data_IF_855519327900
#
_entry.id   IF_855519327900
#
_cell.length_a   1.000
_cell.length_b   1.000
_cell.length_c   1.000
_cell.angle_alpha   90.00
_cell.angle_beta   90.00
_cell.angle_gamma   90.00
#
_symmetry.space_group_name_H-M   'P 1'
#
loop_
_entity.id
_entity.type
_entity.pdbx_description
1 polymer ?
#
# COMPACT_ATOMS: atom_id res chain seq x y z
N UNK A 1 28.42 13.49 7.30
CA UNK A 1 28.07 12.23 7.09
C UNK A 1 26.81 12.32 8.30
N UNK A 2 27.20 12.31 9.37
CA UNK A 2 25.74 12.40 10.54
C UNK A 2 24.71 12.66 10.35
N UNK A 3 24.54 14.24 9.64
CA UNK A 3 23.48 15.00 9.25
C UNK A 3 22.66 14.78 8.51
N UNK A 4 23.56 14.15 7.15
CA UNK A 4 23.32 13.77 6.03
C UNK A 4 21.97 12.52 6.61
N UNK A 5 22.28 11.21 6.92
CA UNK A 5 21.59 10.39 7.46
C UNK A 5 20.34 10.78 8.20
N UNK A 6 20.70 11.58 9.06
CA UNK A 6 19.60 12.13 9.98
C UNK A 6 18.65 12.65 9.12
N UNK A 7 18.95 13.50 7.87
CA UNK A 7 18.01 13.99 7.15
C UNK A 7 17.17 13.42 6.24
N UNK A 8 18.03 12.61 5.41
CA UNK A 8 17.33 10.71 5.29
C UNK A 8 16.34 11.11 5.40
N UNK A 9 17.01 9.92 7.01
CA UNK A 9 15.70 9.35 7.83
C UNK A 9 14.59 10.13 8.37
N UNK A 10 14.62 11.31 8.69
CA UNK A 10 13.69 12.34 8.92
C UNK A 10 12.80 12.49 7.34
N UNK A 11 13.12 12.61 6.45
CA UNK A 11 12.51 12.39 4.87
C UNK A 11 12.09 11.48 4.80
N UNK A 12 12.02 10.42 4.93
CA UNK A 12 11.51 8.93 5.17
C UNK A 12 10.63 8.76 5.85
N UNK A 13 10.61 9.55 7.17
CA UNK A 13 9.98 8.95 8.27
C UNK A 13 8.41 9.94 7.92
N UNK A 14 8.91 10.86 7.32
CA UNK A 14 7.75 12.37 6.83
C UNK A 14 7.03 11.86 5.82
N UNK A 15 7.69 11.43 4.80
CA UNK A 15 7.35 10.78 3.65
C UNK A 15 6.20 9.63 4.28
N UNK A 16 6.91 8.53 5.38
CA UNK A 16 5.95 7.61 5.27
C UNK A 16 4.39 8.41 6.38
N UNK A 17 4.28 8.75 7.05
CA UNK A 17 3.42 9.63 7.31
C UNK A 17 2.53 10.28 6.20
N UNK A 18 3.27 11.25 5.46
CA UNK A 18 2.66 11.95 4.60
C UNK A 18 1.56 10.95 3.69
N UNK A 19 2.28 9.94 2.88
CA UNK A 19 1.72 9.35 2.47
C UNK A 19 0.54 7.88 2.96
N UNK A 20 0.72 8.32 4.27
CA UNK A 20 -0.26 6.80 5.26
C UNK A 20 0.33 5.33 4.96
N UNK A 21 1.46 5.65 5.07
CA UNK A 21 2.42 3.71 4.33
C UNK A 21 1.96 2.71 5.34
N UNK A 22 1.40 2.91 6.61
CA UNK A 22 0.68 1.74 7.30
C UNK A 22 -0.48 1.56 7.09
N UNK A 23 -1.46 2.72 6.77
CA UNK A 23 -2.71 2.43 5.81
C UNK A 23 -2.36 1.21 4.60
N UNK A 24 -1.69 2.03 3.60
CA UNK A 24 -1.25 1.54 2.40
C UNK A 24 -0.72 -0.05 2.61
N UNK A 25 0.19 -0.45 3.64
CA UNK A 25 0.72 -1.58 4.43
C UNK A 25 -0.46 -2.50 4.37
N UNK A 26 -2.18 -1.92 5.45
CA UNK A 26 -2.64 -2.85 5.87
C UNK A 26 -3.47 -3.31 4.09
N UNK A 27 -3.89 -1.90 3.73
CA UNK A 27 -4.60 -2.71 2.14
C UNK A 27 -4.09 -3.80 1.81
N UNK A 28 -2.64 -3.71 1.33
CA UNK A 28 -2.15 -4.63 0.36
C UNK A 28 -1.98 -6.21 1.58
N UNK A 29 -1.78 -5.93 2.25
CA UNK A 29 -2.27 -6.87 3.35
C UNK A 29 -3.30 -7.83 3.23
N UNK A 30 -4.50 -6.90 3.50
CA UNK A 30 -6.00 -7.66 3.84
C UNK A 30 -6.05 -8.05 2.28
N UNK A 31 -5.69 -7.72 0.94
CA UNK A 31 -5.49 -7.69 0.04
C UNK A 31 -5.09 -9.62 -0.35
N UNK A 32 -3.79 -9.48 -0.49
CA UNK A 32 -3.04 -10.66 -0.31
C UNK A 32 -3.45 -11.53 0.74
N UNK A 33 -4.00 -11.42 1.97
CA UNK A 33 -4.46 -12.88 2.63
C UNK A 33 -5.61 -12.73 2.23
N UNK A 34 -6.76 -12.04 1.30
CA UNK A 34 -7.68 -12.57 0.95
C UNK A 34 -7.22 -13.66 -0.35
N UNK A 35 -6.60 -13.35 -1.08
CA UNK A 35 -5.90 -13.77 -2.02
C UNK A 35 -5.25 -15.37 -1.69
N UNK A 36 -4.96 -15.69 -0.62
CA UNK A 36 -3.90 -16.41 -0.21
C UNK A 36 -4.54 -18.16 -0.28
N UNK A 37 -6.26 -18.48 0.25
CA UNK A 37 -6.66 -19.62 0.46
C UNK A 37 -7.22 -19.90 -0.90
N UNK A 38 -7.61 -19.22 -1.53
CA UNK A 38 -8.56 -19.77 -3.54
C UNK A 38 -7.03 -19.76 -3.92
N UNK A 39 -6.09 -19.00 -3.98
CA UNK A 39 -4.70 -19.27 -5.00
C UNK A 39 -4.30 -20.86 -4.63
N UNK A 40 -3.77 -20.97 -2.98
CA UNK A 40 -3.45 -22.59 -2.73
C UNK A 40 -3.86 -23.66 -3.69
N UNK A 41 -5.33 -23.52 -2.74
CA UNK A 41 -6.46 -24.43 -3.75
C UNK A 41 -6.37 -24.50 -5.61
N UNK A 42 -6.42 -23.78 -5.81
CA UNK A 42 -6.35 -23.57 -7.65
C UNK A 42 -4.85 -24.18 -7.71
N UNK A 43 -4.29 -23.64 -7.14
CA UNK A 43 -2.42 -23.92 -7.70
C UNK A 43 -3.06 -25.95 -7.41
N UNK A 44 -2.94 -26.20 -6.22
CA UNK A 44 -2.83 -27.87 -5.96
C UNK A 44 -4.10 -28.70 -7.18
N UNK A 45 -5.28 -27.89 -7.42
CA UNK A 45 -6.12 -28.47 -8.69
C UNK A 45 -5.21 -28.72 -10.05
N UNK A 46 -4.37 -27.13 -9.99
CA UNK A 46 -3.80 -27.18 -11.22
C UNK A 46 -2.86 -28.72 -11.36
N UNK A 47 -2.01 -28.87 -10.16
CA UNK A 47 -0.82 -29.48 -10.06
C UNK A 47 -1.36 -30.82 -9.85
N UNK A 48 -2.89 -31.19 -9.44
CA UNK A 48 -3.70 -32.62 -9.73
C UNK A 48 -3.91 -32.75 -11.00
N UNK A 49 -3.97 -31.67 -12.12
CA UNK A 49 -4.36 -32.16 -13.55
C UNK A 49 -2.91 -32.53 -14.05
N UNK A 50 -2.15 -31.69 -14.05
CA UNK A 50 -0.89 -32.15 -14.25
C UNK A 50 -0.24 -33.50 -13.81
N UNK A 51 -0.46 -34.52 -12.58
CA UNK A 51 0.29 -35.64 -12.22
C UNK A 51 -0.54 -36.78 -12.65
N UNK A 52 -1.97 -36.44 -12.64
CA UNK A 52 -3.06 -36.90 -13.68
C UNK A 52 -2.45 -37.29 -15.55
N UNK A 53 -1.91 -35.84 -16.17
CA UNK A 53 -1.04 -36.32 -17.27
C UNK A 53 0.46 -36.74 -16.94
N UNK A 54 1.16 -36.87 -16.40
CA UNK A 54 2.57 -36.97 -16.04
C UNK A 54 2.77 -38.48 -15.17
N UNK A 55 1.55 -39.20 -15.04
CA UNK A 55 2.04 -40.18 -14.28
C UNK A 55 2.24 -40.05 -13.08
N UNK A 56 3.16 -39.55 -12.23
CA UNK A 56 3.86 -39.01 -11.02
C UNK A 56 2.89 -38.98 -9.55
N UNK A 57 3.36 -39.50 -8.96
CA UNK A 57 2.75 -39.55 -7.14
C UNK A 57 3.24 -38.77 -6.62
N UNK A 58 3.16 -37.23 -6.65
CA UNK A 58 3.69 -36.01 -6.72
C UNK A 58 2.80 -35.56 -5.89
N UNK A 59 1.42 -35.75 -6.41
CA UNK A 59 0.32 -34.72 -5.21
C UNK A 59 0.43 -35.18 -3.94
N UNK A 60 0.05 -36.07 -3.79
CA UNK A 60 -0.18 -36.54 -2.71
C UNK A 60 0.75 -36.14 -1.28
N UNK A 61 2.40 -36.29 -1.64
CA UNK A 61 3.09 -35.06 -0.87
C UNK A 61 3.06 -33.53 -0.64
N UNK A 62 2.85 -33.27 -1.87
CA UNK A 62 2.93 -32.03 -1.68
C UNK A 62 1.53 -30.98 -0.68
N UNK A 63 0.01 -32.20 -1.15
CA UNK A 63 -1.17 -32.24 -0.23
C UNK A 63 -0.74 -32.04 1.63
N UNK A 64 0.33 -33.24 1.80
CA UNK A 64 0.62 -33.26 3.45
C UNK A 64 1.09 -32.50 3.66
N UNK A 65 2.27 -31.90 2.80
CA UNK A 65 3.00 -30.67 2.87
C UNK A 65 2.30 -29.17 3.00
N UNK A 66 1.08 -29.12 2.12
CA UNK A 66 0.21 -28.18 2.43
C UNK A 66 -0.56 -28.09 3.89
N UNK A 67 -1.05 -29.39 4.14
CA UNK A 67 -2.17 -29.47 5.25
C UNK A 67 -0.86 -29.31 6.64
N UNK A 68 0.23 -29.55 6.61
CA UNK A 68 0.98 -29.25 7.57
C UNK A 68 1.40 -27.85 7.79
N UNK A 69 1.48 -27.39 6.55
CA UNK A 69 1.53 -25.47 6.71
C UNK A 69 0.37 -24.95 7.33
N UNK A 70 -0.55 -25.48 6.66
CA UNK A 70 -2.03 -24.81 6.99
C UNK A 70 -2.05 -25.11 8.48
N UNK A 71 -1.86 -26.48 8.88
CA UNK A 71 -1.82 -26.59 10.38
C UNK A 71 -1.19 -25.95 11.09
N UNK A 72 -0.23 -25.04 10.72
CA UNK A 72 1.02 -24.53 11.69
C UNK A 72 0.15 -22.79 11.73
N UNK A 73 -0.47 -23.03 10.71
CA UNK A 73 -1.35 -21.27 11.00
C UNK A 73 -2.87 -21.68 11.03
N UNK A 74 -3.78 -22.66 10.63
CA UNK A 74 -5.04 -22.88 11.31
C UNK A 74 -5.10 -23.58 12.75
N UNK A 75 -6.19 -23.73 13.54
CA UNK A 75 -6.09 -24.33 14.58
C UNK A 75 -6.55 -25.93 13.94
N UNK A 76 -6.59 -27.04 15.30
CA UNK A 76 -7.28 -28.03 14.56
C UNK A 76 -8.59 -28.59 14.03
N UNK A 77 -9.60 -27.20 14.43
CA UNK A 77 -10.39 -27.01 14.06
C UNK A 77 -10.84 -26.68 12.86
N UNK A 78 -10.25 -25.43 12.15
CA UNK A 78 -10.14 -24.83 11.30
C UNK A 78 -9.33 -25.77 10.01
N UNK A 79 -8.39 -26.27 10.62
CA UNK A 79 -7.63 -27.47 9.66
C UNK A 79 -8.65 -28.69 9.48
N UNK A 80 -9.51 -29.70 9.73
CA UNK A 80 -10.06 -30.17 9.71
C UNK A 80 -11.51 -30.38 9.36
N UNK A 81 -11.94 -28.80 10.07
CA UNK A 81 -13.42 -28.73 8.80
C UNK A 81 -13.56 -27.44 7.83
N UNK A 82 -12.55 -27.31 7.23
CA UNK A 82 -12.31 -26.20 6.75
C UNK A 82 -11.51 -26.65 5.76
N UNK A 83 -10.35 -26.65 6.02
CA UNK A 83 -8.79 -26.89 4.99
C UNK A 83 -8.80 -28.43 4.36
N UNK A 84 -9.27 -29.50 4.77
CA UNK A 84 -9.52 -30.19 4.59
C UNK A 84 -10.54 -31.08 3.72
N UNK A 85 -11.83 -30.50 4.63
CA UNK A 85 -13.15 -30.87 3.31
C UNK A 85 -13.02 -29.98 2.01
N UNK A 86 -12.17 -28.79 2.25
CA UNK A 86 -12.03 -27.92 0.90
C UNK A 86 -10.68 -28.57 0.02
N UNK A 87 -9.77 -29.27 0.57
CA UNK A 87 -8.47 -29.88 -0.23
C UNK A 87 -9.51 -31.03 -1.03
N UNK A 88 -10.19 -31.95 -0.06
CA UNK A 88 -10.80 -33.31 -0.71
C UNK A 88 -11.44 -33.06 -1.53
N UNK A 89 -12.35 -31.71 -1.53
CA UNK A 89 -12.99 -31.38 -2.37
C UNK A 89 -12.70 -30.77 -3.92
N UNK A 90 -11.77 -30.48 -4.04
CA UNK A 90 -10.68 -29.44 -5.22
C UNK A 90 -9.81 -30.85 -5.56
N UNK A 91 -9.42 -31.96 -5.13
CA UNK A 91 -8.70 -33.22 -5.46
C UNK A 91 -10.04 -34.33 -5.80
N UNK A 92 -10.84 -34.82 -5.35
CA UNK A 92 -11.24 -35.99 -5.81
C UNK A 92 -12.88 -35.60 -5.85
N UNK A 93 -13.16 -34.28 -6.29
CA UNK A 93 -14.92 -34.16 -6.53
C UNK A 93 -15.49 -32.79 -7.15
N UNK A 94 -14.53 -32.03 -7.40
CA UNK A 94 -14.72 -30.95 -7.43
C UNK A 94 -15.64 -30.02 -8.46
N UNK A 95 -16.16 -29.32 -8.16
CA UNK A 95 -16.92 -28.28 -9.25
C UNK A 95 -16.21 -27.19 -9.88
N UNK A 96 -15.47 -27.68 -10.68
CA UNK A 96 -14.38 -27.13 -11.73
C UNK A 96 -14.43 -25.63 -11.96
N UNK A 97 -16.15 -25.26 -11.81
CA UNK A 97 -16.57 -24.07 -12.36
C UNK A 97 -16.28 -22.72 -11.10
N UNK A 98 -16.45 -23.51 -9.59
CA UNK A 98 -16.00 -22.86 -8.33
C UNK A 98 -14.64 -22.61 -8.17
N UNK A 99 -13.74 -23.36 -8.38
CA UNK A 99 -12.57 -23.58 -8.13
C UNK A 99 -11.79 -22.28 -9.08
N UNK A 100 -12.51 -22.31 -10.17
CA UNK A 100 -11.87 -21.49 -11.01
C UNK A 100 -12.51 -20.05 -10.76
N UNK A 101 -13.35 -19.61 -10.55
CA UNK A 101 -13.99 -18.67 -9.55
C UNK A 101 -13.31 -17.89 -9.18
N UNK A 102 -12.88 -19.35 -8.08
CA UNK A 102 -12.61 -18.54 -6.80
C UNK A 102 -10.63 -18.48 -6.77
N UNK A 103 -9.94 -18.98 -7.87
CA UNK A 103 -8.95 -18.64 -8.42
C UNK A 103 -8.77 -17.61 -8.96
N UNK A 104 -9.98 -17.29 -10.44
CA UNK A 104 -9.58 -15.55 -10.63
C UNK A 104 -10.26 -14.56 -9.68
N UNK A 105 -11.01 -14.76 -8.82
CA UNK A 105 -10.79 -14.01 -7.18
C UNK A 105 -9.68 -13.47 -6.56
N UNK A 106 -8.99 -14.62 -6.36
CA UNK A 106 -7.82 -14.55 -6.28
C UNK A 106 -6.63 -13.97 -6.86
N UNK A 107 -6.18 -14.22 -7.73
CA UNK A 107 -5.58 -13.58 -8.91
C UNK A 107 -5.97 -11.93 -8.86
N UNK A 108 -7.41 -11.54 -9.10
CA UNK A 108 -7.76 -10.20 -8.81
C UNK A 108 -6.97 -9.82 -7.95
N UNK A 109 -7.51 -10.16 -6.58
CA UNK A 109 -7.09 -9.43 -5.36
C UNK A 109 -5.59 -9.70 -5.00
N UNK A 110 -4.76 -10.73 -4.99
CA UNK A 110 -3.69 -10.48 -5.32
C UNK A 110 -2.68 -9.41 -6.17
N UNK A 111 -3.16 -9.20 -7.26
CA UNK A 111 -2.68 -8.08 -8.14
C UNK A 111 -3.02 -6.60 -7.52
N UNK A 112 -4.51 -6.47 -7.14
CA UNK A 112 -4.86 -5.29 -6.37
C UNK A 112 -3.53 -5.33 -5.09
N UNK A 113 -3.37 -6.07 -4.14
CA UNK A 113 -2.52 -5.91 -3.44
C UNK A 113 -0.80 -5.53 -3.99
N UNK A 114 -0.31 -5.88 -5.44
CA UNK A 114 0.99 -5.63 -5.82
C UNK A 114 0.85 -4.04 -6.36
N UNK A 115 -0.82 -3.83 -6.87
CA UNK A 115 -0.68 -2.27 -7.18
C UNK A 115 -1.09 -1.51 -6.31
N UNK A 116 -1.40 -1.47 -5.00
CA UNK A 116 -0.61 -0.70 -4.15
C UNK A 116 0.79 -0.25 -4.26
N UNK A 117 1.37 -1.04 -4.16
CA UNK A 117 3.08 -1.15 -3.96
C UNK A 117 3.78 -0.25 -5.31
N UNK A 118 2.91 -0.64 -6.38
CA UNK A 118 3.59 0.17 -7.92
C UNK A 118 2.81 1.58 -7.72
N UNK A 119 1.88 1.78 -7.40
CA UNK A 119 1.44 3.08 -7.19
C UNK A 119 1.81 3.80 -6.19
N UNK A 120 2.00 3.59 -5.05
CA UNK A 120 2.44 4.19 -3.93
C UNK A 120 4.00 4.39 -4.43
N UNK A 121 4.22 3.80 -4.91
CA UNK A 121 5.85 3.60 -5.29
C UNK A 121 6.21 5.10 -6.50
N UNK A 122 5.24 4.74 -7.29
CA UNK A 122 5.07 5.86 -8.25
C UNK A 122 5.10 7.11 -7.78
N UNK A 123 3.88 7.37 -6.93
CA UNK A 123 3.60 8.35 -6.43
C UNK A 123 4.63 9.08 -5.85
N UNK A 124 5.52 8.25 -5.03
CA UNK A 124 6.79 8.92 -4.24
C UNK A 124 7.73 9.22 -4.71
N UNK A 125 7.77 9.14 -5.78
CA UNK A 125 8.88 9.53 -6.65
C UNK A 125 8.36 10.85 -7.61
N UNK A 126 6.89 11.20 -7.43
CA UNK A 126 6.26 12.55 -8.10
C UNK A 126 6.08 11.90 -9.45
N UNK A 127 5.47 10.59 -9.85
CA UNK A 127 5.56 10.49 -11.56
C UNK A 127 4.27 9.89 -11.32
N UNK A 128 3.34 10.28 -10.38
CA UNK A 128 1.91 10.17 -10.50
C UNK A 128 1.05 10.57 -12.17
N UNK A 129 0.42 9.97 -12.34
CA UNK A 129 -0.20 10.30 -13.45
C UNK A 129 0.75 10.06 -14.70
N UNK A 130 2.01 9.54 -14.99
CA UNK A 130 2.78 9.91 -16.41
C UNK A 130 2.27 8.22 -16.78
N UNK A 131 1.83 7.26 -15.97
CA UNK A 131 1.56 5.79 -16.44
C UNK A 131 -0.01 5.43 -16.48
N UNK A 132 -0.79 5.51 -17.61
CA UNK A 132 -2.50 5.24 -17.21
C UNK A 132 -2.75 3.72 -16.71
N UNK A 133 -3.89 4.16 -16.22
CA UNK A 133 -4.47 3.07 -14.70
C UNK A 133 -4.23 1.78 -15.68
N UNK A 134 -4.77 1.35 -16.83
CA UNK A 134 -4.43 0.51 -17.85
C UNK A 134 -3.12 -0.41 -17.33
N UNK A 135 -2.31 0.62 -17.92
CA UNK A 135 -1.13 -0.08 -18.03
C UNK A 135 -0.23 -0.57 -16.54
N UNK A 136 -0.80 0.65 -15.42
CA UNK A 136 -0.30 0.40 -14.43
C UNK A 136 -1.28 -0.83 -13.81
N UNK A 137 -2.10 -1.37 -13.99
CA UNK A 137 -3.06 -2.60 -13.64
C UNK A 137 -2.28 -3.84 -14.75
N UNK A 138 -1.42 -3.74 -15.64
CA UNK A 138 -1.51 -4.95 -15.91
C UNK A 138 -0.03 -5.61 -15.93
N UNK A 139 0.67 -3.62 -15.26
CA UNK A 139 2.44 -4.33 -14.67
C UNK A 139 2.10 -5.26 -13.36
N UNK A 140 0.98 -4.11 -12.36
CA UNK A 140 1.00 -4.83 -11.36
C UNK A 140 0.77 -6.50 -11.09
N UNK A 141 -0.85 -6.90 -12.19
CA UNK A 141 -1.12 -8.41 -12.47
C UNK A 141 0.10 -9.21 -13.00
N UNK A 142 0.97 -8.63 -14.13
CA UNK A 142 2.50 -9.48 -14.32
C UNK A 142 3.03 -9.53 -13.22
N UNK A 143 3.60 -8.33 -12.22
CA UNK A 143 4.48 -8.69 -11.10
C UNK A 143 4.19 -9.51 -10.72
N UNK A 144 2.54 -9.24 -9.70
CA UNK A 144 2.46 -10.45 -8.81
C UNK A 144 2.41 -11.58 -9.75
N UNK A 145 2.34 -12.07 -10.82
CA UNK A 145 2.34 -13.34 -11.52
C UNK A 145 3.89 -14.06 -11.29
N UNK A 146 4.84 -12.88 -11.47
CA UNK A 146 6.46 -13.09 -11.35
C UNK A 146 6.20 -13.85 -9.76
N UNK A 147 6.30 -12.85 -8.75
CA UNK A 147 6.07 -12.74 -7.53
C UNK A 147 5.66 -14.21 -7.24
N UNK A 148 4.14 -14.60 -7.71
CA UNK A 148 4.08 -16.12 -7.50
C UNK A 148 5.02 -17.24 -7.63
N UNK A 149 5.62 -17.23 -8.88
CA UNK A 149 6.84 -18.04 -9.64
C UNK A 149 7.88 -17.83 -8.52
N UNK A 150 8.45 -16.46 -8.14
CA UNK A 150 9.23 -16.79 -7.35
C UNK A 150 8.92 -16.84 -5.62
N UNK A 151 8.05 -16.50 -5.51
CA UNK A 151 7.17 -17.12 -4.32
C UNK A 151 7.07 -18.45 -3.47
N UNK A 152 6.48 -19.31 -5.35
CA UNK A 152 6.72 -20.67 -5.06
C UNK A 152 7.93 -21.25 -5.05
N UNK A 153 9.30 -20.71 -4.93
CA UNK A 153 10.96 -21.59 -4.65
C UNK A 153 10.96 -21.10 -3.85
N UNK A 154 11.43 -19.85 -3.42
CA UNK A 154 12.30 -18.57 -2.51
C UNK A 154 10.93 -19.23 -0.98
N UNK A 155 9.74 -19.43 -0.66
CA UNK A 155 9.09 -19.54 0.61
C UNK A 155 8.97 -21.13 0.78
N UNK A 156 8.76 -21.99 0.37
CA UNK A 156 9.65 -23.49 0.67
C UNK A 156 10.94 -23.66 1.01
N UNK A 157 11.80 -22.71 0.35
CA UNK A 157 13.35 -23.05 1.01
C UNK A 157 13.06 -22.00 2.07
N UNK A 158 12.75 -20.65 2.30
CA UNK A 158 13.13 -19.67 3.59
C UNK A 158 12.06 -20.60 4.58
N UNK A 159 11.09 -21.51 4.28
CA UNK A 159 10.67 -22.11 5.53
C UNK A 159 10.91 -23.55 5.96
N UNK A 160 11.74 -24.23 4.85
CA UNK A 160 12.03 -25.68 5.19
C UNK A 160 13.72 -25.35 5.91
N UNK A 161 14.17 -24.64 6.08
CA UNK A 161 15.23 -24.62 6.24
C UNK A 161 16.86 -25.01 5.69
N UNK A 162 18.22 -25.05 6.29
CA UNK A 162 18.88 -25.26 5.35
C UNK A 162 19.07 -27.33 5.57
N UNK A 163 18.59 -27.93 6.97
CA UNK A 163 18.55 -29.18 7.00
C UNK A 163 18.30 -30.06 6.08
N UNK A 164 16.97 -29.71 5.72
CA UNK A 164 15.95 -30.52 4.86
C UNK A 164 16.66 -30.50 2.82
N UNK A 165 17.07 -29.24 2.74
CA UNK A 165 17.70 -29.06 1.17
C UNK A 165 18.88 -29.80 0.82
N UNK A 166 19.85 -30.08 2.43
CA UNK A 166 20.68 -31.09 2.84
C UNK A 166 20.79 -32.41 2.07
N UNK A 167 19.57 -32.92 2.70
CA UNK A 167 18.98 -34.06 2.66
C UNK A 167 18.62 -34.30 0.67
N UNK A 168 18.27 -33.44 -0.03
CA UNK A 168 18.02 -33.71 -1.58
C UNK A 168 19.64 -33.95 -1.95
N UNK A 169 20.32 -33.06 -1.95
CA UNK A 169 21.67 -32.57 -2.48
C UNK A 169 22.61 -33.53 -1.93
N UNK A 170 23.06 -34.78 -1.97
CA UNK A 170 23.86 -35.49 -1.07
C UNK A 170 25.74 -35.09 -0.84
N UNK A 171 26.07 -34.51 -1.94
CA UNK A 171 27.09 -33.84 -2.56
C UNK A 171 27.33 -32.03 -2.07
N UNK A 172 28.13 -31.88 -0.65
CA UNK A 172 28.13 -30.46 -0.82
C UNK A 172 27.43 -29.98 0.52
N UNK A 173 27.22 -30.68 1.41
CA UNK A 173 26.56 -30.67 3.13
C UNK A 173 26.45 -29.55 3.77
N UNK A 174 27.69 -28.87 3.68
CA UNK A 174 28.34 -27.37 4.02
C UNK A 174 28.01 -26.68 2.98
N UNK A 175 28.49 -26.74 1.61
CA UNK A 175 28.64 -25.91 0.84
C UNK A 175 26.98 -25.24 0.82
N UNK A 176 25.86 -25.69 0.22
CA UNK A 176 24.90 -25.76 0.70
C UNK A 176 24.11 -25.03 2.01
N UNK A 177 24.43 -25.42 3.06
CA UNK A 177 24.56 -25.12 4.43
C UNK A 177 24.79 -23.53 4.55
N UNK A 178 25.68 -23.20 3.72
CA UNK A 178 26.39 -21.64 4.07
C UNK A 178 25.87 -21.03 2.88
N UNK A 179 25.54 -21.63 1.68
CA UNK A 179 25.42 -20.29 0.32
C UNK A 179 24.45 -20.65 0.64
N UNK A 180 22.80 -21.29 1.37
CA UNK A 180 21.70 -21.18 1.62
C UNK A 180 21.00 -19.46 1.59
N UNK A 181 21.45 -19.10 2.63
CA UNK A 181 20.93 -17.87 3.02
C UNK A 181 21.78 -16.90 2.38
N UNK A 182 22.88 -16.27 1.97
CA UNK A 182 22.88 -15.55 0.48
C UNK A 182 22.20 -15.50 -0.91
N UNK A 183 21.84 -17.04 -0.91
CA UNK A 183 21.17 -17.48 -2.18
C UNK A 183 19.36 -16.86 -1.92
N UNK A 184 19.20 -17.02 -0.96
CA UNK A 184 17.76 -16.47 -0.54
C UNK A 184 17.48 -14.83 -0.60
N UNK A 185 18.80 -14.73 0.55
CA UNK A 185 19.19 -13.05 0.39
C UNK A 185 18.97 -11.90 -0.79
N UNK A 186 20.09 -12.71 -1.49
CA UNK A 186 20.30 -12.29 -3.46
C UNK A 186 19.09 -12.10 -3.85
N UNK A 187 18.47 -13.38 -3.67
CA UNK A 187 16.92 -13.24 -4.76
C UNK A 187 15.84 -12.79 -4.41
N UNK A 188 15.62 -12.27 -2.65
CA UNK A 188 14.86 -11.62 -2.41
C UNK A 188 15.15 -9.87 -2.59
N UNK A 189 16.78 -9.15 -2.77
CA UNK A 189 17.21 -8.02 -2.76
C UNK A 189 16.83 -8.02 -4.39
N UNK A 190 17.18 -9.18 -5.13
CA UNK A 190 16.78 -8.80 -6.74
C UNK A 190 15.39 -8.74 -7.07
N UNK A 191 14.54 -9.27 -6.55
CA UNK A 191 12.78 -9.30 -6.09
C UNK A 191 12.62 -7.99 -5.76
N UNK A 192 12.53 -7.25 -4.80
CA UNK A 192 12.63 -6.48 -4.41
C UNK A 192 13.28 -5.05 -4.98
N UNK A 193 14.41 -5.37 -5.48
CA UNK A 193 14.91 -3.88 -6.44
C UNK A 193 14.35 -3.99 -7.62
N UNK A 194 13.74 -4.70 -8.36
CA UNK A 194 13.31 -5.22 -9.50
C UNK A 194 11.55 -4.51 -9.11
N UNK A 195 10.68 -4.47 -8.42
CA UNK A 195 9.43 -4.03 -8.07
C UNK A 195 9.96 -3.02 -8.07
N UNK A 196 10.88 -2.33 -7.31
CA UNK A 196 10.85 -0.90 -7.11
C UNK A 196 11.87 0.08 -8.49
N UNK A 197 11.95 -0.60 -9.05
CA UNK A 197 12.65 -0.62 -10.57
C UNK A 197 11.75 -0.07 -11.71
N UNK A 198 11.37 -1.11 -11.42
CA UNK A 198 9.81 -1.52 -13.15
C UNK A 198 8.39 -0.20 -12.49
N UNK A 199 8.17 -0.52 -11.10
CA UNK A 199 7.25 0.74 -10.65
C UNK A 199 7.70 2.35 -11.04
N UNK A 200 8.85 2.26 -11.09
CA UNK A 200 8.91 4.10 -11.71
C UNK A 200 9.19 3.95 -12.78
N UNK A 201 7.77 4.70 -13.68
CA UNK A 201 8.19 5.11 -14.75
C UNK A 201 8.99 6.14 -15.34
N UNK A 202 9.96 5.18 -15.12
CA UNK A 202 11.38 6.51 -15.60
C UNK A 202 12.69 5.53 -15.60
N UNK A 203 13.76 5.78 -16.68
CA UNK A 203 14.88 4.49 -17.11
C UNK A 203 15.94 4.90 -15.74
N UNK A 204 15.98 4.65 -14.82
CA UNK A 204 16.92 4.88 -14.11
C UNK A 204 18.03 3.66 -13.66
N UNK A 205 19.33 3.36 -13.83
CA UNK A 205 19.98 2.48 -13.15
C UNK A 205 19.49 1.45 -12.35
N UNK A 206 19.30 0.08 -12.49
CA UNK A 206 18.89 -0.92 -11.44
C UNK A 206 19.46 -0.76 -10.23
N UNK A 207 20.65 -0.31 -10.08
CA UNK A 207 21.44 -0.68 -9.05
C UNK A 207 21.13 0.79 -8.06
N UNK A 208 20.78 1.71 -8.43
CA UNK A 208 19.81 2.79 -7.50
C UNK A 208 19.03 2.08 -6.44
N UNK A 209 18.02 0.89 -6.33
CA UNK A 209 17.09 0.58 -5.74
C UNK A 209 17.78 -0.51 -4.73
N UNK A 210 18.30 -0.92 -5.14
CA UNK A 210 19.11 -1.65 -3.96
C UNK A 210 19.33 -1.19 -2.59
N UNK A 211 19.65 0.03 -2.07
CA UNK A 211 19.64 0.84 -0.70
C UNK A 211 18.60 0.50 -0.06
N UNK A 212 17.61 0.99 -0.89
CA UNK A 212 16.08 0.60 -0.23
C UNK A 212 15.36 -0.91 -0.27
N UNK A 213 16.40 -1.93 -1.34
CA UNK A 213 15.90 -3.51 -1.25
C UNK A 213 16.51 -3.74 0.43
N UNK A 214 17.98 -3.34 0.51
CA UNK A 214 17.89 -3.47 1.90
C UNK A 214 17.82 -3.26 3.13
N UNK A 215 17.52 -1.91 3.20
CA UNK A 215 16.97 -1.24 4.38
C UNK A 215 15.12 -2.14 4.61
N UNK A 216 14.45 -2.46 3.48
CA UNK A 216 13.46 -3.51 3.34
C UNK A 216 13.68 -4.59 3.93
N UNK A 217 14.44 -5.37 3.81
CA UNK A 217 14.79 -6.90 4.13
C UNK A 217 15.69 -6.54 5.65
N UNK A 218 15.94 -5.81 5.92
CA UNK A 218 16.84 -5.75 7.14
C UNK A 218 15.33 -5.36 8.16
N UNK A 219 14.42 -4.06 7.51
CA UNK A 219 13.30 -3.99 8.35
C UNK A 219 12.56 -5.15 8.85
N UNK A 220 12.26 -5.58 7.54
CA UNK A 220 11.49 -7.14 7.35
C UNK A 220 11.79 -8.18 8.69
N UNK A 221 13.06 -8.64 8.41
CA UNK A 221 13.67 -9.69 9.50
C UNK A 221 13.64 -8.68 10.41
N UNK A 222 14.02 -7.83 11.34
CA UNK A 222 13.55 -7.30 12.32
C UNK A 222 12.20 -6.98 12.94
N UNK A 223 11.14 -6.93 11.67
CA UNK A 223 10.03 -7.01 11.89
C UNK A 223 9.17 -8.36 12.39
N UNK A 224 9.87 -9.21 11.90
CA UNK A 224 9.75 -10.76 12.14
C UNK A 224 10.01 -11.69 13.34
N UNK A 225 11.30 -10.41 13.55
CA UNK A 225 11.52 -10.82 14.88
C UNK A 225 10.59 -10.59 16.08
N UNK A 226 10.31 -8.94 15.80
CA UNK A 226 9.31 -8.52 16.84
C UNK A 226 7.87 -9.04 17.36
N UNK A 227 7.52 -9.90 15.74
CA UNK A 227 6.46 -10.46 15.59
C UNK A 227 6.86 -12.04 16.17
N UNK A 228 7.56 -12.42 16.06
CA UNK A 228 7.54 -14.02 16.89
C UNK A 228 7.69 -13.72 18.34
N UNK A 229 8.42 -12.50 19.20
CA UNK A 229 8.16 -12.87 20.41
C UNK A 229 6.85 -12.00 20.75
N UNK A 230 6.20 -11.17 19.93
CA UNK A 230 4.82 -10.88 20.33
C UNK A 230 3.44 -12.05 20.17
N UNK A 231 4.06 -12.44 19.01
CA UNK A 231 3.32 -13.96 19.19
C UNK A 231 3.80 -15.12 20.15
N UNK A 232 4.95 -15.30 20.67
CA UNK A 232 5.26 -16.11 21.58
C UNK A 232 4.62 -15.74 22.92
N UNK A 233 4.39 -14.17 23.55
CA UNK A 233 4.10 -14.08 24.60
C UNK A 233 2.69 -13.54 25.00
N UNK A 234 1.58 -13.93 23.64
CA UNK A 234 0.58 -13.51 23.36
C UNK A 234 -0.20 -14.66 23.44
N UNK A 235 0.66 -15.42 22.28
CA UNK A 235 -0.23 -16.22 21.60
C UNK A 235 -0.09 -17.47 21.93
N UNK A 236 1.05 -18.32 22.60
CA UNK A 236 1.54 -19.19 23.19
C UNK A 236 0.62 -19.63 24.61
N UNK A 237 0.11 -18.89 24.79
CA UNK A 237 -0.71 -18.87 26.07
C UNK A 237 -2.21 -19.65 26.09
N UNK A 238 -3.56 -19.47 27.01
CA UNK A 238 -5.13 -19.31 26.67
C UNK A 238 -5.36 -18.26 25.87
N UNK A 239 -5.48 -18.22 24.68
CA UNK A 239 -6.34 -17.07 24.18
C UNK A 239 -7.04 -16.88 23.81
N UNK A 240 -8.07 -15.10 24.47
CA UNK A 240 -9.19 -15.15 23.94
C UNK A 240 -9.36 -15.14 22.57
N UNK A 241 -8.35 -15.18 21.59
CA UNK A 241 -8.66 -14.91 20.06
C UNK A 241 -9.06 -16.56 19.53
N UNK A 242 -8.48 -17.72 20.38
CA UNK A 242 -8.82 -18.86 20.00
C UNK A 242 -8.09 -19.19 18.94
N UNK A 243 -9.10 -19.47 17.77
CA UNK A 243 -9.39 -20.25 16.22
C UNK A 243 -9.18 -18.91 15.40
N UNK A 244 -8.99 -17.25 15.74
CA UNK A 244 -8.35 -16.40 15.14
C UNK A 244 -7.27 -15.91 15.15
N UNK A 245 -6.47 -16.61 16.07
CA UNK A 245 -5.44 -16.06 16.70
C UNK A 245 -3.89 -16.26 15.33
N UNK A 246 -4.34 -17.25 15.15
CA UNK A 246 -3.26 -17.44 13.39
C UNK A 246 -3.52 -16.79 12.35
N UNK A 247 -4.49 -16.92 11.65
CA UNK A 247 -5.11 -15.85 10.95
C UNK A 247 -4.45 -14.12 11.09
N UNK A 248 -5.14 -13.91 12.42
CA UNK A 248 -4.33 -12.55 12.60
C UNK A 248 -2.93 -12.45 12.76
N UNK A 249 -2.04 -13.58 12.83
CA UNK A 249 -0.59 -13.64 13.12
C UNK A 249 -0.04 -13.29 11.92
N UNK A 250 -1.15 -14.43 10.77
CA UNK A 250 -0.41 -13.98 9.41
C UNK A 250 -0.93 -13.01 8.81
N UNK A 251 -1.88 -12.54 9.10
CA UNK A 251 -2.05 -10.82 8.52
C UNK A 251 -1.05 -9.89 9.56
N UNK A 252 -1.02 -10.48 10.45
CA UNK A 252 -0.01 -8.85 11.21
C UNK A 252 1.85 -8.76 10.35
N UNK A 253 1.86 -10.52 10.07
CA UNK A 253 3.20 -10.84 9.00
C UNK A 253 3.42 -10.06 8.09
N UNK A 254 2.16 -10.25 7.05
CA UNK A 254 2.13 -9.50 5.94
C UNK A 254 2.10 -7.84 6.03
N UNK A 255 1.38 -7.59 7.16
CA UNK A 255 1.30 -6.13 7.46
C UNK A 255 2.76 -5.35 7.39
N UNK A 256 3.49 -6.26 8.23
CA UNK A 256 4.89 -5.83 8.84
C UNK A 256 5.64 -6.11 7.44
N UNK A 257 5.36 -7.09 6.69
CA UNK A 257 5.81 -7.35 5.20
C UNK A 257 6.26 -6.10 4.09
N UNK A 258 4.50 -5.57 4.15
CA UNK A 258 4.25 -4.94 3.01
C UNK A 258 4.72 -2.92 3.66
N UNK A 259 4.41 -3.34 5.07
CA UNK A 259 5.27 -1.96 5.20
C UNK A 259 6.38 -1.69 5.39
N UNK A 260 7.39 -2.72 5.31
CA UNK A 260 8.81 -2.95 5.24
C UNK A 260 9.48 -2.81 3.62
N UNK A 261 8.18 -3.02 2.84
CA UNK A 261 8.90 -2.85 1.24
C UNK A 261 8.43 -1.40 0.67
N UNK A 262 7.42 -0.61 1.58
CA UNK A 262 7.00 0.32 1.52
C UNK A 262 8.01 1.49 2.19
N UNK A 263 8.58 0.86 2.99
CA UNK A 263 9.58 1.76 3.97
C UNK A 263 10.75 2.22 2.77
N UNK A 264 11.23 0.92 2.52
CA UNK A 264 12.76 0.55 1.31
C UNK A 264 12.57 1.47 -0.02
N UNK A 265 10.89 1.29 -0.27
CA UNK A 265 11.09 2.07 -1.05
C UNK A 265 10.96 3.77 -0.96
N UNK A 266 10.30 4.21 0.22
CA UNK A 266 10.32 5.21 0.58
C UNK A 266 11.84 5.87 0.95
N UNK A 267 12.60 4.94 1.31
CA UNK A 267 14.16 5.61 1.47
C UNK A 267 15.02 5.84 -0.11
N UNK A 268 14.25 4.82 -1.11
CA UNK A 268 14.88 5.36 -2.56
C UNK A 268 14.22 6.34 -3.02
N UNK A 269 13.12 6.89 -3.10
CA UNK A 269 12.49 7.94 -2.98
C UNK A 269 13.00 9.16 -2.14
N UNK A 270 13.69 8.66 -1.17
CA UNK A 270 14.47 10.24 -0.88
C UNK A 270 15.76 10.12 -1.29
N UNK A 271 16.45 9.09 -1.53
CA UNK A 271 17.90 9.00 -2.06
C UNK A 271 17.54 9.83 -3.22
N UNK A 272 16.75 9.19 -3.97
CA UNK A 272 16.80 9.92 -5.90
C UNK A 272 16.09 11.72 -5.69
N UNK A 273 15.55 12.10 -4.29
CA UNK A 273 15.27 13.67 -3.72
C UNK A 273 16.39 14.19 -4.05
N UNK A 274 17.28 13.77 -3.40
CA UNK A 274 18.63 14.22 -2.81
C UNK A 274 20.01 14.12 -4.12
N UNK A 275 19.65 13.02 -4.52
CA UNK A 275 20.47 12.52 -5.73
C UNK A 275 19.83 12.20 -6.54
N UNK A 276 19.00 13.07 -7.74
CA UNK A 276 18.32 12.65 -8.65
C UNK A 276 19.43 12.07 -9.88
N UNK A 277 18.33 10.67 -10.05
CA UNK A 277 19.04 10.38 -11.58
C UNK A 277 18.65 11.42 -12.85
N UNK A 278 19.02 11.58 -13.88
CA UNK A 278 18.97 12.48 -14.89
C UNK A 278 17.50 12.14 -15.68
N UNK A 279 17.06 10.98 -15.50
CA UNK A 279 15.89 10.03 -15.99
C UNK A 279 14.54 10.53 -14.77
N UNK A 280 15.21 10.42 -14.14
CA UNK A 280 13.87 10.65 -12.87
C UNK A 280 13.73 12.62 -12.61
N UNK A 281 14.86 12.98 -13.06
CA UNK A 281 14.73 14.47 -12.95
C UNK A 281 13.60 15.23 -14.03
N UNK A 282 14.50 14.65 -15.25
CA UNK A 282 13.75 15.08 -16.16
C UNK A 282 12.13 14.80 -16.56
N UNK A 283 12.17 13.28 -16.43
CA UNK A 283 10.52 12.69 -15.89
C UNK A 283 9.53 13.57 -15.05
N UNK A 284 10.16 14.40 -13.88
CA UNK A 284 9.75 15.06 -12.63
C UNK A 284 9.22 16.34 -13.57
N UNK A 285 10.29 17.38 -13.91
CA UNK A 285 9.61 18.09 -14.85
C UNK A 285 8.87 18.35 -16.29
N UNK A 286 8.83 17.15 -16.62
CA UNK A 286 7.94 16.92 -17.57
C UNK A 286 6.74 16.90 -16.90
N UNK A 287 6.48 16.18 -15.81
CA UNK A 287 5.15 15.92 -14.91
C UNK A 287 4.65 16.74 -14.76
N UNK A 288 5.70 17.82 -13.98
CA UNK A 288 5.02 19.35 -13.81
C UNK A 288 4.89 20.60 -14.39
N UNK A 289 5.25 20.18 -15.46
CA UNK A 289 4.84 21.15 -17.08
C UNK A 289 3.61 20.60 -17.47
N UNK A 290 2.65 19.44 -17.60
CA UNK A 290 1.47 19.01 -18.06
C UNK A 290 0.66 19.13 -16.75
N UNK A 291 1.03 19.06 -15.23
CA UNK A 291 0.23 19.40 -14.17
C UNK A 291 -0.47 21.45 -14.59
N UNK A 292 0.97 21.92 -14.40
CA UNK A 292 0.83 22.98 -14.82
C UNK A 292 0.06 23.56 -15.84
N UNK A 293 0.32 23.45 -17.04
CA UNK A 293 -0.65 23.26 -18.44
C UNK A 293 -1.74 23.02 -18.22
N UNK A 294 -2.56 22.16 -17.54
CA UNK A 294 -3.84 21.26 -16.89
C UNK A 294 -4.32 22.25 -15.99
N UNK A 295 -3.86 22.64 -14.96
CA UNK A 295 -4.28 23.71 -13.83
C UNK A 295 -4.47 24.89 -14.74
N UNK A 296 -3.54 25.80 -15.56
CA UNK A 296 -3.73 26.84 -16.42
C UNK A 296 -5.12 27.17 -17.25
N UNK A 297 -5.78 25.57 -17.98
CA UNK A 297 -6.81 24.93 -19.15
C UNK A 297 -7.98 25.22 -17.91
N UNK A 298 -7.93 24.79 -16.70
CA UNK A 298 -9.05 24.60 -16.01
C UNK A 298 -9.26 26.10 -15.52
N UNK A 299 -8.03 26.56 -14.83
CA UNK A 299 -8.69 28.10 -14.78
C UNK A 299 -8.90 29.05 -15.42
N UNK A 300 -8.78 29.07 -16.87
CA UNK A 300 -8.94 29.30 -17.87
C UNK A 300 -10.43 29.34 -18.40
N UNK A 301 -10.75 27.82 -18.18
CA UNK A 301 -12.61 27.52 -18.34
C UNK A 301 -13.21 27.84 -17.51
N UNK A 302 -12.74 27.81 -16.05
CA UNK A 302 -13.65 28.51 -15.25
C UNK A 302 -13.62 30.23 -15.08
N UNK A 303 -12.70 31.02 -15.93
CA UNK A 303 -12.95 32.38 -15.81
C UNK A 303 -13.54 32.58 -16.90
N UNK A 304 -14.01 32.07 -18.16
CA UNK A 304 -14.56 31.85 -19.29
C UNK A 304 -16.16 31.40 -18.89
N UNK A 305 -16.45 30.40 -18.24
CA UNK A 305 -17.41 30.48 -17.37
C UNK A 305 -18.53 31.66 -16.49
N UNK A 306 -16.97 32.18 -15.89
CA UNK A 306 -17.64 32.87 -15.17
C UNK A 306 -17.90 34.43 -15.65
N UNK A 307 -17.12 34.38 -16.77
CA UNK A 307 -17.53 35.45 -17.92
C UNK A 307 -18.96 35.61 -18.70
N UNK A 308 -19.20 34.05 -19.16
CA UNK A 308 -20.50 33.86 -19.42
C UNK A 308 -21.44 34.08 -18.67
N UNK A 309 -21.50 33.66 -17.55
CA UNK A 309 -22.17 33.80 -16.45
C UNK A 309 -22.36 35.37 -16.24
N UNK A 310 -21.86 36.20 -16.12
CA UNK A 310 -21.98 37.98 -16.02
C UNK A 310 -22.52 38.74 -17.24
N UNK A 311 -22.69 38.52 -18.78
CA UNK A 311 -22.75 38.29 -19.92
C UNK A 311 -24.11 38.04 -19.81
N UNK A 312 -24.56 36.74 -19.51
CA UNK A 312 -26.04 36.33 -18.62
C UNK A 312 -27.09 37.55 -18.38
N UNK A 313 -26.71 38.03 -17.51
CA UNK A 313 -27.24 38.77 -16.57
C UNK A 313 -27.94 37.75 -15.45
N UNK A 314 -27.33 36.35 -15.20
CA UNK A 314 -27.22 35.62 -14.01
C UNK A 314 -26.68 36.64 -13.23
N UNK A 315 -27.30 37.76 -12.30
CA UNK A 315 -27.19 38.05 -10.87
C UNK A 315 -28.32 37.49 -10.72
N UNK A 316 -28.94 36.54 -9.87
CA UNK A 316 -29.89 36.94 -8.72
C UNK A 316 -29.18 37.43 -7.80
N UNK A 317 -29.77 38.41 -7.04
CA UNK A 317 -29.52 39.37 -6.16
C UNK A 317 -28.58 39.00 -4.89
N UNK A 318 -27.50 39.13 -5.27
CA UNK A 318 -26.68 39.09 -3.68
C UNK A 318 -26.29 40.66 -3.16
N UNK A 319 -26.70 41.64 -3.49
CA UNK A 319 -26.25 43.01 -3.29
C UNK A 319 -26.84 43.93 -3.16
N UNK A 320 -28.13 43.42 -2.59
CA UNK A 320 -29.14 44.97 -2.19
C UNK A 320 -28.31 45.45 -0.86
N UNK A 321 -28.03 46.71 -0.74
CA UNK A 321 -27.21 46.83 0.58
C UNK A 321 -28.45 47.83 1.44
N UNK A 322 -29.88 47.33 1.06
CA UNK A 322 -30.76 48.51 1.71
C UNK A 322 -31.73 47.76 2.45
N UNK A 323 -31.62 46.18 2.18
CA UNK A 323 -33.04 45.08 3.12
C UNK A 323 -32.74 44.96 4.32
N UNK A 324 -32.93 45.72 5.34
CA UNK A 324 -33.07 45.20 6.31
C UNK A 324 -34.17 44.36 6.91
N UNK A 325 -34.51 42.54 6.89
CA UNK A 325 -35.51 42.05 6.10
C UNK A 325 -35.21 40.68 6.10
N UNK A 326 -35.04 40.11 7.15
CA UNK A 326 -35.73 38.60 7.40
C UNK A 326 -35.27 37.71 6.49
N UNK A 327 -34.09 37.56 5.67
CA UNK A 327 -33.65 36.76 4.61
C UNK A 327 -32.80 35.20 5.70
N UNK A 328 -33.50 34.56 6.12
CA UNK A 328 -33.71 33.26 6.51
C UNK A 328 -34.05 32.52 5.32
N UNK A 329 -33.11 32.34 4.50
CA UNK A 329 -33.71 31.97 2.77
C UNK A 329 -32.06 30.83 2.46
N UNK A 330 -32.97 29.61 3.07
CA UNK A 330 -32.41 28.31 3.17
C UNK A 330 -31.69 28.03 1.42
N UNK A 331 -30.81 28.08 1.23
CA UNK A 331 -29.60 27.56 0.29
C UNK A 331 -29.97 26.06 0.11
N UNK A 332 -31.03 25.17 -0.59
CA UNK A 332 -31.44 23.70 -0.33
C UNK A 332 -29.72 23.16 -0.71
N UNK A 333 -29.51 22.89 0.57
CA UNK A 333 -28.08 22.11 0.62
C UNK A 333 -28.49 20.91 -0.40
N UNK A 334 -28.06 20.47 -1.30
CA UNK A 334 -28.16 19.18 -2.05
C UNK A 334 -28.46 17.82 -1.02
N UNK A 335 -29.67 17.68 -0.70
CA UNK A 335 -30.05 16.77 0.27
C UNK A 335 -29.07 15.17 0.99
N UNK A 336 -27.93 15.33 -0.03
CA UNK A 336 -27.42 14.02 0.33
C UNK A 336 -26.10 14.59 1.41
N UNK A 337 -26.16 15.41 1.66
CA UNK A 337 -25.20 15.52 2.89
C UNK A 337 -25.51 15.61 4.31
N UNK A 338 -25.12 14.63 4.68
CA UNK A 338 -24.98 14.72 6.36
C UNK A 338 -24.85 15.86 7.34
N UNK A 339 -25.93 16.89 7.83
CA UNK A 339 -25.65 18.21 8.55
C UNK A 339 -24.67 17.76 9.57
N UNK A 340 -23.50 16.97 9.81
CA UNK A 340 -22.45 16.80 10.64
C UNK A 340 -21.29 17.32 9.51
N UNK A 341 -21.39 17.20 8.64
CA UNK A 341 -20.37 17.82 7.98
C UNK A 341 -20.00 19.28 7.55
N UNK A 342 -21.30 20.08 8.31
CA UNK A 342 -21.69 21.24 7.62
C UNK A 342 -20.86 22.23 8.53
N UNK A 343 -20.37 22.40 9.84
CA UNK A 343 -19.58 22.86 10.74
C UNK A 343 -17.81 22.69 10.12
N UNK A 344 -17.51 22.09 8.81
CA UNK A 344 -16.01 21.64 8.83
C UNK A 344 -16.20 22.33 7.52
N UNK A 345 -16.81 23.01 6.72
CA UNK A 345 -16.86 23.60 5.43
C UNK A 345 -16.39 24.84 5.89
N UNK A 346 -15.28 25.76 5.37
CA UNK A 346 -15.23 27.36 5.71
C UNK A 346 -16.31 28.10 5.32
N UNK A 347 -16.30 29.67 6.41
CA UNK A 347 -17.76 30.09 6.33
C UNK A 347 -17.41 30.71 5.08
N UNK A 348 -18.49 30.78 4.36
CA UNK A 348 -19.36 30.69 3.08
C UNK A 348 -18.42 32.93 3.00
N UNK A 349 -18.89 33.41 3.48
CA UNK A 349 -18.88 34.54 3.84
C UNK A 349 -17.10 34.82 3.88
N UNK A 350 -16.23 35.22 3.12
CA UNK A 350 -15.13 36.55 2.72
C UNK A 350 -15.12 37.98 3.29
N UNK A 351 -16.35 38.27 3.70
CA UNK A 351 -16.29 39.84 4.44
C UNK A 351 -16.06 39.58 5.84
N UNK A 352 -16.70 38.98 6.37
CA UNK A 352 -16.26 38.23 8.04
C UNK A 352 -15.03 38.20 8.57
N UNK A 353 -14.33 37.88 7.46
CA UNK A 353 -12.82 37.88 7.61
C UNK A 353 -12.15 38.92 7.74
N UNK A 354 -12.46 39.89 7.02
CA UNK A 354 -12.16 41.00 6.92
C UNK A 354 -12.46 42.24 8.08
N UNK A 355 -13.90 41.96 8.42
CA UNK A 355 -14.58 42.51 9.57
C UNK A 355 -13.57 42.14 10.60
N UNK A 356 -13.35 40.92 10.98
CA UNK A 356 -13.00 40.76 12.34
C UNK A 356 -11.38 40.79 12.83
N UNK A 357 -10.71 41.25 11.42
CA UNK A 357 -9.55 42.06 11.92
C UNK A 357 -9.60 43.32 12.26
N UNK A 358 -10.34 44.10 11.63
CA UNK A 358 -10.86 45.60 11.24
C UNK A 358 -11.13 45.86 13.18
N UNK A 359 -12.24 44.97 13.46
CA UNK A 359 -12.63 45.11 15.04
C UNK A 359 -11.02 44.70 16.13
N UNK A 360 -10.59 43.92 15.76
CA UNK A 360 -9.80 43.55 16.46
C UNK A 360 -8.26 44.23 16.76
N UNK A 361 -8.27 44.85 15.50
CA UNK A 361 -7.57 46.52 15.48
C UNK A 361 -7.82 47.38 16.55
N UNK A 362 -9.08 47.87 16.16
CA UNK A 362 -9.79 49.36 16.80
C UNK A 362 -9.87 48.99 17.95
N UNK A 363 -10.07 47.63 18.61
CA UNK A 363 -10.24 47.81 20.17
C UNK A 363 -8.89 47.31 20.81
N UNK A 364 -7.57 47.65 19.95
CA UNK A 364 -6.45 47.15 20.65
C UNK A 364 -5.35 48.75 20.84
N UNK A 365 -6.43 49.46 19.43
CA UNK A 365 -5.88 51.15 19.62
C UNK A 365 -6.82 51.83 20.58
N UNK A 366 -8.05 51.32 21.37
CA UNK A 366 -8.80 51.79 22.51
C UNK A 366 -8.04 51.09 23.90
N UNK A 367 -7.38 50.17 23.90
CA UNK A 367 -6.73 49.68 24.81
C UNK A 367 -5.32 50.47 25.03
N UNK A 368 -4.35 50.71 23.98
CA UNK A 368 -3.04 51.04 23.93
C UNK A 368 -3.64 52.63 24.55
N UNK A 369 -4.49 53.30 24.21
CA UNK A 369 -4.87 54.93 24.39
C UNK A 369 -5.23 54.93 25.82
N UNK A 370 -5.85 53.94 26.46
CA UNK A 370 -6.59 53.91 27.80
C UNK A 370 -5.27 53.67 28.68
N UNK A 371 -4.57 52.76 28.43
CA UNK A 371 -2.78 52.38 29.23
C UNK A 371 -2.29 53.60 29.45
N UNK A 372 -2.41 54.42 28.05
CA UNK A 372 -1.69 55.77 28.02
C UNK A 372 -1.94 57.16 29.47
N UNK A 373 -3.44 56.55 29.80
CA UNK A 373 -4.17 57.56 30.31
C UNK A 373 -4.02 57.76 31.77
N UNK A 374 -3.45 56.55 32.24
CA UNK A 374 -3.22 55.99 33.45
C UNK A 374 -2.20 55.90 33.80
N UNK A 375 -1.14 56.40 33.21
CA UNK A 375 0.13 56.55 34.30
C UNK A 375 0.51 57.84 34.72
N UNK A 376 0.64 57.92 35.80
CA UNK A 376 1.15 59.53 36.56
C UNK A 376 1.94 59.88 35.83
#
# INVERSE_FOLDING_TARGET
MRRMAWLLLKDTVNSCIEYRILGLAAEAAFFTLLSLPPLLLGLIGLLGYVDDWTSTTTVASIEKNILSAVGTVLSDRGVNQIAKPLLASVTHGGRPDVISLGFAIALWSGSRAVNVFVDTITVMYGLDGRRGIVATRLLAFLLYLVALLIGAVVLPLAVVGPDRVVDLIPWGTEVVSILYWPVVSILSIAFLTTLYHVSVPARSRWIEDVPGALVALGMWVLGSFLLRIYLTSTVEGPTIYGSLAAPIAVLLWIGISAFAVLVGAAVNAAIDRVWPSLATAAARAANERLRTAHAAELLARAAAETELRRARGDFDDLDDPDDEGDEGGDLAMPSEFPERWSRFLPPDDLRSRLHSGRESRENKELRESKEKDERP
#
